data_IF_989817172942
#
_entry.id   IF_989817172942
#
_cell.length_a   1.000
_cell.length_b   1.000
_cell.length_c   1.000
_cell.angle_alpha   90.00
_cell.angle_beta   90.00
_cell.angle_gamma   90.00
#
_symmetry.space_group_name_H-M   'P 1'
#
loop_
_entity.id
_entity.type
_entity.pdbx_description
1 polymer ?
#
# COMPACT_ATOMS: atom_id res chain seq x y z
N UNK A 1 -13.89 59.93 -80.33
CA UNK A 1 -13.37 59.42 -78.78
C UNK A 1 -13.35 60.33 -78.21
N UNK A 2 -13.70 61.62 -78.29
CA UNK A 2 -13.61 62.44 -76.58
C UNK A 2 -15.19 62.94 -76.41
N UNK A 3 -16.48 62.73 -77.14
CA UNK A 3 -17.40 62.24 -76.69
C UNK A 3 -18.00 61.09 -75.98
N UNK A 4 -17.54 59.94 -75.75
CA UNK A 4 -17.70 58.66 -75.25
C UNK A 4 -17.03 58.77 -74.11
N UNK A 5 -16.27 59.37 -73.95
CA UNK A 5 -15.32 59.46 -72.87
C UNK A 5 -16.11 60.62 -71.30
N UNK A 6 -16.43 61.72 -72.12
CA UNK A 6 -17.05 62.85 -71.53
C UNK A 6 -18.44 62.02 -71.27
N UNK A 7 -19.09 61.17 -72.12
CA UNK A 7 -20.46 60.79 -71.34
C UNK A 7 -20.28 59.53 -70.70
N UNK A 8 -18.83 59.05 -71.01
CA UNK A 8 -18.44 57.97 -69.38
C UNK A 8 -17.88 58.06 -68.14
N UNK A 9 -17.53 59.66 -68.27
CA UNK A 9 -17.00 60.34 -67.38
C UNK A 9 -18.73 61.07 -66.71
N UNK A 10 -19.46 61.32 -67.49
CA UNK A 10 -20.61 61.85 -66.34
C UNK A 10 -21.35 60.60 -65.70
N UNK A 11 -21.32 59.99 -66.53
CA UNK A 11 -21.98 58.37 -66.19
C UNK A 11 -21.50 57.78 -64.34
N UNK A 12 -19.83 57.53 -64.61
CA UNK A 12 -19.35 57.46 -63.43
C UNK A 12 -19.58 58.57 -62.05
N UNK A 13 -19.91 59.84 -62.60
CA UNK A 13 -20.24 60.96 -61.77
C UNK A 13 -21.74 60.55 -60.83
N UNK A 14 -22.02 60.51 -61.63
CA UNK A 14 -23.48 59.92 -61.57
C UNK A 14 -23.95 58.59 -60.86
N UNK A 15 -22.47 57.77 -60.90
CA UNK A 15 -22.81 56.40 -59.85
C UNK A 15 -21.97 56.60 -58.81
N UNK A 16 -20.99 57.73 -57.98
CA UNK A 16 -20.68 57.70 -56.98
C UNK A 16 -21.37 58.33 -55.97
N UNK A 17 -22.98 58.53 -56.04
CA UNK A 17 -23.64 58.78 -54.64
C UNK A 17 -24.49 57.01 -54.39
N UNK A 18 -24.44 56.75 -55.42
CA UNK A 18 -25.21 54.93 -55.26
C UNK A 18 -23.76 54.09 -54.81
N UNK A 19 -23.09 54.36 -55.29
CA UNK A 19 -21.41 53.66 -54.65
C UNK A 19 -21.30 54.03 -53.33
N UNK A 20 -21.67 55.27 -52.81
CA UNK A 20 -21.34 55.82 -51.58
C UNK A 20 -22.43 55.48 -50.59
N UNK A 21 -23.79 55.48 -51.40
CA UNK A 21 -24.94 54.83 -50.82
C UNK A 21 -24.72 53.28 -50.36
N UNK A 22 -24.26 52.60 -51.00
CA UNK A 22 -23.90 51.37 -50.90
C UNK A 22 -22.76 51.01 -49.39
N UNK A 23 -21.63 51.66 -50.24
CA UNK A 23 -20.70 51.55 -48.86
C UNK A 23 -21.01 52.37 -47.68
N UNK A 24 -21.92 53.08 -47.20
CA UNK A 24 -22.93 53.30 -46.03
C UNK A 24 -23.64 52.06 -45.95
N UNK A 25 -25.19 51.41 -46.75
CA UNK A 25 -25.22 50.94 -46.00
C UNK A 25 -24.63 49.45 -45.66
N UNK A 26 -23.53 49.45 -46.60
CA UNK A 26 -22.41 47.87 -46.25
C UNK A 26 -22.00 48.20 -44.34
N UNK A 27 -21.27 49.33 -44.21
CA UNK A 27 -20.82 49.44 -43.47
C UNK A 27 -21.85 49.79 -42.11
N UNK A 28 -23.20 50.32 -42.01
CA UNK A 28 -24.25 49.43 -41.36
C UNK A 28 -24.38 48.19 -40.92
N UNK A 29 -24.95 47.64 -42.38
CA UNK A 29 -25.22 46.21 -42.20
C UNK A 29 -24.10 45.26 -41.57
N UNK A 30 -22.26 45.70 -41.83
CA UNK A 30 -21.32 45.08 -40.61
C UNK A 30 -21.40 45.27 -39.55
N UNK A 31 -21.66 46.41 -38.99
CA UNK A 31 -21.56 47.16 -37.94
C UNK A 31 -22.67 46.41 -36.85
N UNK A 32 -24.26 46.86 -37.29
CA UNK A 32 -25.30 46.35 -36.87
C UNK A 32 -25.78 45.10 -36.70
N UNK A 33 -25.65 44.31 -38.32
CA UNK A 33 -26.08 42.53 -38.19
C UNK A 33 -24.97 41.26 -38.16
N UNK A 34 -23.61 41.76 -38.76
CA UNK A 34 -22.40 40.95 -38.83
C UNK A 34 -21.67 40.44 -37.63
N UNK A 35 -21.52 41.80 -37.08
CA UNK A 35 -21.04 41.12 -35.89
C UNK A 35 -21.92 40.86 -34.36
N UNK A 36 -22.92 41.46 -34.53
CA UNK A 36 -23.32 40.63 -32.94
C UNK A 36 -23.96 39.40 -33.81
N UNK A 37 -24.27 39.22 -35.12
CA UNK A 37 -24.54 37.77 -35.56
C UNK A 37 -23.23 37.05 -35.54
N UNK A 38 -22.07 37.08 -35.50
CA UNK A 38 -20.43 36.44 -35.37
C UNK A 38 -20.55 36.32 -34.11
N UNK A 39 -20.68 37.00 -32.51
CA UNK A 39 -20.64 37.46 -31.45
C UNK A 39 -21.93 35.99 -31.04
N UNK A 40 -22.64 35.93 -31.42
CA UNK A 40 -23.95 34.91 -30.82
C UNK A 40 -23.42 33.74 -31.51
N UNK A 41 -22.88 33.07 -32.60
CA UNK A 41 -22.79 32.03 -32.90
C UNK A 41 -21.10 31.51 -32.66
N UNK A 42 -20.46 32.86 -32.17
CA UNK A 42 -19.29 32.49 -31.20
C UNK A 42 -19.56 31.67 -30.01
N UNK A 43 -20.26 32.55 -29.46
CA UNK A 43 -20.77 32.13 -27.91
C UNK A 43 -21.67 31.02 -27.64
N UNK A 44 -22.31 30.29 -28.98
CA UNK A 44 -23.21 29.29 -29.24
C UNK A 44 -22.03 28.08 -29.14
N UNK A 45 -21.05 28.71 -30.36
CA UNK A 45 -19.74 27.44 -30.16
C UNK A 45 -19.16 27.35 -29.18
N UNK A 46 -18.53 28.42 -28.29
CA UNK A 46 -18.35 28.48 -27.07
C UNK A 46 -18.99 27.33 -25.57
N UNK A 47 -20.27 27.88 -25.72
CA UNK A 47 -21.65 27.15 -25.08
C UNK A 47 -21.59 25.18 -25.39
N UNK A 48 -21.60 25.22 -26.22
CA UNK A 48 -21.64 23.92 -26.79
C UNK A 48 -20.43 22.67 -26.87
N UNK A 49 -19.09 23.65 -27.50
CA UNK A 49 -17.95 23.18 -27.43
C UNK A 49 -17.46 22.71 -25.83
N UNK A 50 -17.22 24.37 -25.65
CA UNK A 50 -16.68 24.44 -23.96
C UNK A 50 -16.93 23.85 -23.05
N UNK A 51 -18.22 23.18 -23.01
CA UNK A 51 -19.44 22.41 -22.42
C UNK A 51 -18.66 20.60 -22.20
N UNK A 52 -18.71 20.39 -23.74
CA UNK A 52 -18.04 19.16 -23.91
C UNK A 52 -16.78 18.96 -23.19
N UNK A 53 -15.55 20.02 -23.82
CA UNK A 53 -14.43 19.87 -23.04
C UNK A 53 -14.40 20.46 -22.52
N UNK A 54 -14.90 20.91 -21.38
CA UNK A 54 -15.20 20.84 -19.65
C UNK A 54 -15.68 19.44 -19.11
N UNK A 55 -16.41 18.82 -19.55
CA UNK A 55 -17.06 17.49 -19.40
C UNK A 55 -16.01 16.31 -19.41
N UNK A 56 -14.98 16.46 -20.60
CA UNK A 56 -13.86 15.63 -21.01
C UNK A 56 -13.12 16.04 -20.13
N UNK A 57 -12.27 17.37 -19.56
CA UNK A 57 -11.53 17.41 -18.39
C UNK A 57 -11.89 17.18 -17.89
N UNK A 58 -12.81 16.96 -16.92
CA UNK A 58 -13.72 16.70 -15.63
C UNK A 58 -13.03 14.91 -15.83
N UNK A 59 -14.26 14.32 -16.79
CA UNK A 59 -13.83 12.53 -16.82
C UNK A 59 -12.31 12.24 -16.71
N UNK A 60 -11.78 13.28 -17.54
CA UNK A 60 -10.08 12.77 -17.19
C UNK A 60 -9.47 12.80 -15.68
N UNK A 61 -9.82 14.23 -15.34
CA UNK A 61 -9.25 14.42 -14.03
C UNK A 61 -10.17 13.39 -12.55
N UNK A 62 -11.25 12.81 -13.33
CA UNK A 62 -11.82 12.07 -12.48
C UNK A 62 -10.97 10.75 -12.41
N UNK A 63 -10.88 9.93 -13.69
CA UNK A 63 -10.52 8.77 -13.87
C UNK A 63 -8.83 9.41 -13.90
N UNK A 64 -8.04 10.43 -13.66
CA UNK A 64 -6.39 10.28 -12.78
C UNK A 64 -6.56 10.25 -11.67
N UNK A 65 -7.69 10.91 -10.75
CA UNK A 65 -7.91 10.83 -9.34
C UNK A 65 -7.96 9.38 -8.84
N UNK A 66 -9.15 8.43 -9.65
CA UNK A 66 -9.51 6.71 -9.57
C UNK A 66 -8.31 6.11 -9.56
N UNK A 67 -7.41 6.75 -10.35
CA UNK A 67 -6.30 5.66 -10.80
C UNK A 67 -5.30 5.81 -9.57
N UNK A 68 -4.87 7.11 -9.39
CA UNK A 68 -3.95 7.41 -8.25
C UNK A 68 -4.24 7.15 -6.93
N UNK A 69 -5.84 7.27 -6.32
CA UNK A 69 -6.51 6.20 -5.53
C UNK A 69 -6.34 4.99 -5.28
N UNK A 70 -6.46 3.74 -6.54
CA UNK A 70 -6.06 2.47 -6.78
C UNK A 70 -4.73 2.50 -6.34
N UNK A 71 -3.74 3.33 -7.25
CA UNK A 71 -2.46 2.72 -6.96
C UNK A 71 -1.81 3.25 -5.32
N UNK A 72 -2.57 4.20 -4.82
CA UNK A 72 -2.27 3.93 -2.98
C UNK A 72 -2.60 2.86 -2.57
N UNK A 73 -4.38 2.70 -2.62
CA UNK A 73 -4.70 1.35 -2.12
C UNK A 73 -3.83 -0.14 -2.44
N UNK A 74 -3.31 0.07 -3.66
CA UNK A 74 -2.16 -1.05 -3.84
C UNK A 74 -1.45 -1.09 -2.95
N UNK A 75 -0.70 -0.02 -2.81
CA UNK A 75 0.85 0.31 -2.16
C UNK A 75 0.63 -0.22 -0.82
N UNK A 76 -0.66 0.53 -0.19
CA UNK A 76 -1.27 0.15 1.01
C UNK A 76 -1.22 -1.16 1.60
N UNK A 77 -1.51 -2.38 0.22
CA UNK A 77 -2.03 -3.51 0.38
C UNK A 77 -0.61 -3.65 0.63
N UNK A 78 0.13 -4.10 -0.26
CA UNK A 78 1.62 -4.26 -0.40
C UNK A 78 2.18 -4.15 1.15
N UNK A 79 2.50 -3.03 1.39
CA UNK A 79 2.98 -2.77 2.67
C UNK A 79 2.46 -3.52 4.23
N UNK A 80 1.38 -3.67 4.21
CA UNK A 80 0.42 -4.47 4.84
C UNK A 80 0.92 -5.56 4.38
N UNK A 81 0.83 -6.93 3.76
CA UNK A 81 1.39 -7.71 3.36
C UNK A 81 3.41 -7.91 3.80
N UNK A 82 3.91 -6.86 3.44
CA UNK A 82 5.39 -7.00 3.75
C UNK A 82 5.51 -6.86 5.32
N UNK A 83 4.59 -5.92 5.44
CA UNK A 83 4.78 -6.18 7.63
C UNK A 83 4.32 -7.43 8.12
N UNK A 84 3.20 -7.83 7.85
CA UNK A 84 2.62 -9.27 8.21
C UNK A 84 3.42 -10.22 7.96
N UNK A 85 4.41 -10.56 6.63
CA UNK A 85 5.29 -11.44 6.47
C UNK A 85 6.53 -10.77 7.16
N UNK A 86 7.35 -9.83 7.84
CA UNK A 86 8.19 -9.35 8.37
C UNK A 86 7.93 -10.05 10.15
N UNK A 87 6.12 -9.71 10.40
CA UNK A 87 6.31 -10.07 11.64
C UNK A 87 5.92 -11.25 11.61
N UNK A 88 5.59 -12.34 11.24
CA UNK A 88 5.78 -13.93 11.09
C UNK A 88 6.65 -14.46 10.71
N UNK A 89 7.51 -13.87 10.18
CA UNK A 89 9.14 -14.55 10.10
C UNK A 89 10.00 -14.35 11.84
N UNK A 90 9.45 -13.00 11.81
CA UNK A 90 10.05 -12.68 13.24
C UNK A 90 9.74 -13.38 14.56
N UNK A 91 7.79 -13.85 14.53
CA UNK A 91 7.43 -14.46 15.29
C UNK A 91 7.63 -15.90 15.35
N UNK A 92 7.99 -16.89 13.88
CA UNK A 92 8.84 -18.04 13.80
C UNK A 92 10.14 -17.98 14.29
N UNK A 93 10.91 -16.89 14.14
CA UNK A 93 12.23 -17.12 14.71
C UNK A 93 12.77 -16.88 16.30
N UNK A 94 11.22 -16.26 16.50
CA UNK A 94 11.77 -15.96 18.04
C UNK A 94 10.57 -17.72 19.08
N UNK A 95 10.17 -17.47 18.54
CA UNK A 95 9.31 -19.34 18.91
C UNK A 95 10.16 -20.02 18.74
N UNK A 96 11.44 -20.53 17.62
CA UNK A 96 12.17 -21.70 17.72
C UNK A 96 13.01 -21.36 18.84
N UNK A 97 13.40 -19.98 18.75
CA UNK A 97 14.43 -19.81 19.45
C UNK A 97 14.38 -19.95 21.42
N UNK A 98 13.29 -19.72 21.51
CA UNK A 98 12.43 -19.95 22.73
C UNK A 98 11.88 -21.74 23.39
N UNK A 99 11.75 -22.05 21.98
CA UNK A 99 11.67 -23.74 21.96
C UNK A 99 12.98 -23.91 22.36
N UNK A 100 13.75 -23.93 21.61
CA UNK A 100 15.63 -24.60 21.73
C UNK A 100 15.91 -24.44 23.41
N UNK A 101 16.02 -22.69 23.83
CA UNK A 101 15.99 -22.52 25.23
C UNK A 101 15.25 -23.41 26.13
N UNK A 102 14.11 -23.83 25.71
CA UNK A 102 13.43 -24.20 27.02
C UNK A 102 13.49 -26.28 26.58
N UNK A 103 13.73 -26.76 25.62
CA UNK A 103 14.76 -27.84 24.88
C UNK A 103 16.27 -27.67 26.38
N UNK A 104 16.64 -26.88 25.69
CA UNK A 104 18.58 -26.90 26.53
C UNK A 104 18.00 -27.14 27.99
N UNK A 105 17.35 -26.36 28.33
CA UNK A 105 17.04 -26.40 29.89
C UNK A 105 16.40 -27.17 30.48
N UNK A 106 15.46 -28.15 29.63
CA UNK A 106 15.13 -29.09 30.30
C UNK A 106 15.69 -30.58 30.06
N UNK A 107 17.59 -30.33 28.92
CA UNK A 107 18.14 -31.44 29.25
C UNK A 107 19.07 -31.09 30.24
N UNK A 108 19.54 -29.78 29.94
CA UNK A 108 19.88 -29.59 31.13
C UNK A 108 19.61 -30.13 32.91
N UNK A 109 18.73 -29.79 33.33
CA UNK A 109 17.42 -30.25 34.05
C UNK A 109 17.65 -31.76 34.26
N UNK A 110 17.46 -32.52 33.16
CA UNK A 110 17.28 -33.78 33.19
C UNK A 110 19.21 -34.49 33.11
N UNK A 111 19.57 -33.85 32.45
CA UNK A 111 21.34 -34.57 33.32
C UNK A 111 22.02 -33.95 34.43
N UNK A 112 21.37 -33.04 35.45
CA UNK A 112 21.53 -32.68 36.82
C UNK A 112 21.07 -33.65 37.51
N UNK A 113 19.66 -33.84 37.24
CA UNK A 113 18.97 -35.03 37.81
C UNK A 113 19.62 -36.68 38.04
N UNK A 114 20.04 -36.74 36.60
CA UNK A 114 20.84 -37.80 36.19
C UNK A 114 22.06 -37.99 37.28
N UNK A 115 22.49 -36.90 37.26
CA UNK A 115 23.94 -36.98 38.46
C UNK A 115 23.91 -36.70 39.30
N UNK A 116 22.28 -36.83 39.91
CA UNK A 116 22.13 -36.48 41.60
C UNK A 116 21.38 -37.86 42.12
N UNK A 117 20.80 -38.39 40.81
CA UNK A 117 20.25 -40.07 40.98
C UNK A 117 21.58 -40.70 41.20
N UNK A 118 22.77 -40.56 40.53
CA UNK A 118 23.94 -41.46 40.18
C UNK A 118 24.44 -41.77 41.82
N UNK A 119 24.67 -40.63 42.29
CA UNK A 119 25.32 -40.01 43.46
C UNK A 119 24.42 -40.76 44.96
N UNK A 120 23.25 -40.55 44.88
CA UNK A 120 22.40 -40.45 46.28
C UNK A 120 22.68 -42.61 45.81
N UNK A 121 22.29 -43.21 44.18
CA UNK A 121 22.52 -44.36 44.54
C UNK A 121 23.41 -45.33 45.26
N UNK A 122 24.68 -44.39 44.66
CA UNK A 122 26.12 -44.86 44.94
C UNK A 122 26.41 -45.22 46.49
N UNK A 123 25.62 -43.67 47.40
CA UNK A 123 25.50 -43.39 48.62
C UNK A 123 24.43 -44.39 49.40
N UNK A 124 23.40 -44.23 49.17
CA UNK A 124 22.22 -45.82 49.26
C UNK A 124 23.15 -47.35 49.18
N UNK A 125 24.14 -47.57 48.30
CA UNK A 125 24.43 -48.78 47.90
C UNK A 125 25.64 -48.99 49.64
N UNK A 126 26.34 -47.90 49.86
CA UNK A 126 27.38 -48.11 50.92
C UNK A 126 26.56 -47.90 52.31
N UNK A 127 25.70 -47.27 52.35
CA UNK A 127 25.07 -47.24 53.59
C UNK A 127 24.06 -48.52 53.93
N UNK A 128 23.53 -49.21 52.76
CA UNK A 128 23.29 -50.60 52.66
C UNK A 128 23.66 -51.63 53.34
N UNK A 129 25.03 -51.38 52.69
CA UNK A 129 26.29 -52.58 53.37
C UNK A 129 26.67 -52.45 54.22
N UNK A 130 26.68 -51.23 54.73
CA UNK A 130 27.65 -50.54 55.61
C UNK A 130 26.40 -51.63 57.29
N UNK A 131 25.09 -51.52 56.68
CA UNK A 131 23.73 -51.89 57.90
C UNK A 131 23.76 -53.00 57.42
N UNK A 132 24.06 -53.53 56.64
CA UNK A 132 23.91 -54.89 56.10
C UNK A 132 25.08 -55.60 57.30
N UNK A 133 26.46 -55.81 56.69
CA UNK A 133 27.45 -55.79 58.12
C UNK A 133 27.01 -55.94 59.24
N UNK A 134 26.61 -54.71 59.96
CA UNK A 134 26.56 -54.41 61.03
C UNK A 134 25.01 -55.65 61.62
N UNK A 135 24.00 -55.78 60.76
CA UNK A 135 22.98 -56.74 61.24
C UNK A 135 23.83 -57.95 61.31
N UNK A 136 24.50 -58.52 60.12
CA UNK A 136 25.40 -59.65 60.29
C UNK A 136 25.36 -60.23 61.63
N UNK A 137 26.76 -59.07 61.71
CA UNK A 137 27.63 -59.20 63.32
C UNK A 137 26.33 -59.22 64.70
N UNK A 138 25.54 -58.58 64.35
CA UNK A 138 24.24 -58.24 65.53
C UNK A 138 23.83 -59.94 65.73
N UNK A 139 23.36 -60.92 64.85
CA UNK A 139 22.75 -61.78 63.94
C UNK A 139 23.88 -63.17 64.83
N UNK A 140 25.12 -63.13 63.76
CA UNK A 140 26.19 -63.81 64.66
C UNK A 140 26.46 -63.83 65.91
N UNK A 141 26.50 -62.72 66.87
CA UNK A 141 27.01 -62.08 67.67
C UNK A 141 26.13 -63.36 68.92
N UNK A 142 24.17 -63.13 68.69
CA UNK A 142 23.18 -63.38 69.36
C UNK A 142 23.22 -65.38 68.96
N UNK A 143 23.74 -65.95 67.97
CA UNK A 143 23.66 -67.09 67.63
C UNK A 143 25.17 -67.57 68.49
N UNK A 144 26.18 -67.22 68.74
CA UNK A 144 27.09 -67.47 69.54
C UNK A 144 26.95 -67.28 71.11
N UNK A 145 25.85 -66.44 70.92
CA UNK A 145 25.62 -66.46 73.03
C UNK A 145 25.10 -67.59 73.40
N UNK A 146 24.11 -68.04 72.38
CA UNK A 146 22.98 -69.24 72.39
C UNK A 146 23.81 -70.03 72.64
N UNK A 147 24.94 -70.56 71.74
CA UNK A 147 25.47 -71.90 71.51
C UNK A 147 26.76 -72.17 72.94
N UNK A 148 27.25 -70.84 73.77
CA UNK A 148 27.96 -71.17 75.03
C UNK A 148 26.76 -71.01 76.23
N UNK A 149 26.03 -71.31 76.30
CA UNK A 149 24.75 -71.55 77.38
C UNK A 149 24.46 -73.26 77.09
#
# INVERSE_FOLDING_TARGET
>A
MEATLRDLGALLLKAVPTVFLLLVVYLYLKWMFFRPLEKVLAERRQATQGTRQKAEAVLAKASQTASTVEAELRKARDEIYQQQEEERRRWVVEQTAQLDQARRHARELVGQARQQLEKDTATAKRELAATADTLADQIAGRLLERKTA
#
